data_IF_486439220341
#
_entry.id   IF_486439220341
#
_cell.length_a   1.000
_cell.length_b   1.000
_cell.length_c   1.000
_cell.angle_alpha   90.00
_cell.angle_beta   90.00
_cell.angle_gamma   90.00
#
_symmetry.space_group_name_H-M   'P 1'
#
loop_
_entity.id
_entity.type
_entity.pdbx_description
1 polymer ?
#
# COMPACT_ATOMS: atom_id res chain seq x y z
N UNK A 1 -7.77 -11.42 -17.15
CA UNK A 1 -6.13 -11.86 -16.85
C UNK A 1 -6.33 -10.53 -17.56
N UNK A 2 -5.97 -9.27 -16.45
CA UNK A 2 -6.06 -7.94 -16.59
C UNK A 2 -4.58 -7.63 -16.52
N UNK A 3 -3.90 -7.33 -18.16
CA UNK A 3 -2.32 -7.22 -18.32
C UNK A 3 -1.50 -6.11 -17.51
N UNK A 4 -2.55 -5.51 -16.81
CA UNK A 4 -1.62 -3.96 -15.99
C UNK A 4 -1.60 -3.89 -14.60
N UNK A 5 -1.48 -5.12 -14.14
CA UNK A 5 -1.24 -4.68 -12.24
C UNK A 5 0.07 -3.92 -12.62
N UNK A 6 0.05 -2.72 -12.77
CA UNK A 6 1.53 -1.83 -12.17
C UNK A 6 1.49 -2.21 -10.61
N UNK A 7 2.53 -3.40 -10.43
CA UNK A 7 3.20 -3.59 -9.32
C UNK A 7 3.47 -2.58 -8.91
N UNK A 8 3.41 -1.56 -8.02
CA UNK A 8 3.57 -0.48 -7.18
C UNK A 8 4.80 -1.09 -7.02
N UNK A 9 6.34 -0.81 -7.28
CA UNK A 9 7.53 -0.97 -7.37
C UNK A 9 7.23 -0.61 -5.71
N UNK A 10 6.95 -1.16 -4.69
CA UNK A 10 7.04 -0.97 -3.07
C UNK A 10 8.61 -0.97 -3.11
N UNK A 11 8.93 0.44 -2.67
CA UNK A 11 10.21 1.17 -1.98
C UNK A 11 11.01 0.31 -1.90
N UNK A 12 11.87 0.06 -1.84
CA UNK A 12 12.73 -1.35 -1.61
C UNK A 12 12.94 -1.26 -0.05
N UNK A 13 12.54 0.03 0.85
CA UNK A 13 12.61 -0.70 2.14
C UNK A 13 11.18 -0.50 2.24
N UNK A 14 10.30 -0.76 2.18
CA UNK A 14 8.62 -1.45 2.10
C UNK A 14 8.56 -2.35 3.26
N UNK A 15 9.77 -3.82 3.16
CA UNK A 15 10.08 -4.59 4.12
C UNK A 15 10.77 -4.38 5.77
N UNK A 16 11.57 -3.07 5.40
CA UNK A 16 11.67 -2.21 6.66
C UNK A 16 10.27 -1.78 7.38
N UNK A 17 9.07 -1.37 6.90
CA UNK A 17 7.65 -0.98 7.13
C UNK A 17 7.80 -2.03 8.05
N UNK A 18 7.44 -3.20 7.14
CA UNK A 18 6.65 -4.17 7.69
C UNK A 18 7.43 -4.92 9.33
N UNK A 19 8.55 -4.50 9.10
CA UNK A 19 9.68 -5.17 10.36
C UNK A 19 9.58 -4.44 11.55
N UNK A 20 9.58 -3.10 11.26
CA UNK A 20 9.14 -2.00 12.42
C UNK A 20 8.05 -1.45 13.09
N UNK A 21 6.87 -1.64 11.91
CA UNK A 21 5.96 -1.08 12.31
C UNK A 21 5.00 -2.82 12.70
N UNK A 22 4.45 -2.68 14.35
CA UNK A 22 3.76 -3.39 14.47
C UNK A 22 2.77 -3.93 13.80
N UNK A 23 1.91 -4.98 13.55
CA UNK A 23 0.62 -5.17 12.76
C UNK A 23 -0.72 -4.90 13.53
N UNK A 24 -0.63 -4.83 14.99
CA UNK A 24 -1.56 -4.29 15.75
C UNK A 24 -1.79 -2.74 16.12
N UNK A 25 -0.23 -2.10 14.94
CA UNK A 25 -0.72 -0.98 15.00
C UNK A 25 -2.01 -0.23 14.27
N UNK A 26 -2.72 0.65 14.69
CA UNK A 26 -4.28 1.43 14.75
C UNK A 26 -3.45 2.10 12.90
N UNK A 27 -2.66 2.45 13.12
CA UNK A 27 -2.29 3.83 11.60
C UNK A 27 -2.10 2.52 10.84
N UNK A 28 -1.19 1.23 11.04
CA UNK A 28 -1.10 0.35 9.70
C UNK A 28 -2.45 -0.22 9.56
N UNK A 29 -3.37 -0.54 10.16
CA UNK A 29 -4.22 -1.00 10.10
C UNK A 29 -5.36 -0.20 8.88
N UNK A 30 -5.70 1.13 9.33
CA UNK A 30 -5.99 1.85 8.94
C UNK A 30 -5.39 1.76 7.07
N UNK A 31 -4.22 1.98 7.50
CA UNK A 31 -3.36 1.68 6.10
C UNK A 31 -4.05 0.77 4.87
N UNK A 32 -4.01 -0.62 5.85
CA UNK A 32 -5.06 -1.63 5.11
C UNK A 32 -6.38 -1.83 4.94
N UNK A 33 -6.89 -0.60 5.60
CA UNK A 33 -8.53 -0.76 5.14
C UNK A 33 -9.02 0.61 4.24
N UNK A 34 -8.03 1.45 3.97
CA UNK A 34 -8.00 3.03 3.41
C UNK A 34 -7.44 2.19 1.86
N UNK A 35 -8.43 2.19 1.24
CA UNK A 35 -8.67 1.57 -0.45
C UNK A 35 -8.04 3.33 -1.69
N UNK A 36 -6.62 3.51 -1.40
CA UNK A 36 -5.80 4.60 -2.14
C UNK A 36 -6.32 4.31 -3.82
N UNK A 37 -6.58 3.36 -3.99
CA UNK A 37 -7.58 3.52 -5.36
C UNK A 37 -7.82 4.65 -5.89
N UNK A 38 -8.65 5.58 -5.21
CA UNK A 38 -9.33 6.66 -5.85
C UNK A 38 -8.65 7.73 -5.76
N UNK A 39 -7.35 7.74 -5.35
CA UNK A 39 -6.11 8.86 -5.63
C UNK A 39 -5.48 8.54 -7.66
N UNK A 40 -5.00 7.35 -7.86
CA UNK A 40 -4.75 6.58 -9.17
C UNK A 40 -5.61 6.89 -10.21
N UNK A 41 -7.07 6.79 -9.76
CA UNK A 41 -8.31 7.41 -10.78
C UNK A 41 -8.16 8.99 -10.89
N UNK A 42 -8.10 9.79 -9.68
CA UNK A 42 -8.50 11.13 -9.76
C UNK A 42 -7.28 12.20 -10.61
N UNK A 43 -5.95 11.05 -10.20
CA UNK A 43 -4.72 11.60 -11.31
C UNK A 43 -4.91 11.50 -12.30
N UNK A 44 -5.74 10.75 -13.19
CA UNK A 44 -5.86 10.56 -14.69
C UNK A 44 -6.93 11.01 -15.25
#
# INVERSE_FOLDING_TARGET
MISNEETITLSPYMGIYERVVPKDNMLRQINEIVDFSFIVKEIK
#
